data_IF_161507434439
#
_entry.id   IF_161507434439
#
_cell.length_a   1.000
_cell.length_b   1.000
_cell.length_c   1.000
_cell.angle_alpha   90.00
_cell.angle_beta   90.00
_cell.angle_gamma   90.00
#
_symmetry.space_group_name_H-M   'P 1'
#
loop_
_entity.id
_entity.type
_entity.pdbx_description
1 polymer ?
#
# COMPACT_ATOMS: atom_id res chain seq x y z
N UNK A 1 -21.67 -31.88 -15.97
CA UNK A 1 -20.50 -32.93 -15.46
C UNK A 1 -21.03 -32.56 -13.66
N UNK A 2 -21.36 -33.34 -12.97
CA UNK A 2 -22.28 -33.40 -11.77
C UNK A 2 -20.54 -32.79 -11.17
N UNK A 3 -21.16 -31.63 -10.43
CA UNK A 3 -20.63 -30.70 -9.45
C UNK A 3 -20.04 -32.15 -8.07
N UNK A 4 -21.17 -32.43 -7.35
CA UNK A 4 -21.29 -33.28 -5.94
C UNK A 4 -20.31 -34.74 -6.24
N UNK A 5 -20.81 -35.53 -7.86
CA UNK A 5 -19.72 -36.77 -7.62
C UNK A 5 -18.52 -36.27 -8.36
N UNK A 6 -17.84 -35.16 -8.93
CA UNK A 6 -16.59 -35.25 -8.47
C UNK A 6 -15.99 -34.38 -7.14
N UNK A 7 -16.68 -33.98 -6.41
CA UNK A 7 -16.12 -33.82 -5.39
C UNK A 7 -16.09 -34.97 -4.39
N UNK A 8 -17.20 -36.57 -4.72
CA UNK A 8 -16.72 -37.11 -3.96
C UNK A 8 -15.61 -37.91 -4.73
N UNK A 9 -15.47 -38.28 -5.86
CA UNK A 9 -14.48 -38.79 -6.55
C UNK A 9 -13.36 -38.27 -5.66
N UNK A 10 -12.66 -36.96 -5.77
CA UNK A 10 -11.46 -36.45 -5.16
C UNK A 10 -11.68 -36.73 -3.31
N UNK A 11 -12.38 -36.44 -2.63
CA UNK A 11 -12.78 -36.59 -1.44
C UNK A 11 -12.59 -38.19 -0.75
N UNK A 12 -13.42 -38.70 -1.35
CA UNK A 12 -13.02 -40.05 -1.01
C UNK A 12 -11.69 -40.63 -0.62
N UNK A 13 -10.74 -40.65 -1.22
CA UNK A 13 -9.36 -41.04 -1.73
C UNK A 13 -9.06 -40.45 0.14
N UNK A 14 -9.46 -39.27 0.75
CA UNK A 14 -8.39 -38.77 1.43
C UNK A 14 -9.13 -38.74 2.56
N UNK A 15 -10.56 -39.05 2.81
CA UNK A 15 -11.04 -39.93 3.95
C UNK A 15 -11.04 -41.33 4.04
N UNK A 16 -10.69 -42.04 3.32
CA UNK A 16 -10.11 -43.51 3.70
C UNK A 16 -8.66 -43.68 3.82
N UNK A 17 -8.51 -44.09 4.70
CA UNK A 17 -7.40 -45.24 5.22
C UNK A 17 -7.34 -46.51 5.19
N UNK A 18 -6.17 -46.96 5.00
CA UNK A 18 -5.48 -48.24 4.94
C UNK A 18 -4.42 -48.65 6.02
N UNK A 19 -4.29 -47.57 7.00
CA UNK A 19 -3.44 -47.69 8.60
C UNK A 19 -3.50 -46.63 9.21
N UNK A 20 -3.49 -46.64 10.40
CA UNK A 20 -3.20 -46.26 11.33
C UNK A 20 -1.46 -45.68 11.96
N UNK A 21 -1.68 -44.53 11.37
CA UNK A 21 -0.05 -43.84 10.70
C UNK A 21 0.53 -43.70 12.66
N UNK A 22 -0.64 -43.46 13.88
CA UNK A 22 -0.01 -43.22 14.74
C UNK A 22 0.33 -44.45 15.49
N UNK A 23 -0.88 -45.58 15.39
CA UNK A 23 -0.29 -46.90 16.18
C UNK A 23 0.45 -47.82 15.63
N UNK A 24 1.28 -47.49 14.02
CA UNK A 24 1.81 -48.05 13.04
C UNK A 24 1.53 -49.45 12.40
N UNK A 25 -0.17 -49.60 13.14
CA UNK A 25 -0.71 -50.95 12.31
C UNK A 25 -1.61 -50.97 11.29
N UNK A 26 -1.52 -51.86 10.60
CA UNK A 26 -2.52 -51.65 9.05
C UNK A 26 -4.10 -51.95 9.54
N UNK A 27 -5.12 -51.59 8.95
CA UNK A 27 -5.97 -52.25 9.08
C UNK A 27 -6.76 -53.26 8.22
N UNK A 28 -7.65 -54.09 8.82
CA UNK A 28 -8.05 -55.60 7.91
C UNK A 28 -8.45 -55.20 6.64
N UNK A 29 -9.32 -54.02 6.38
CA UNK A 29 -9.54 -53.69 5.47
C UNK A 29 -9.65 -51.69 5.13
N UNK A 30 -10.10 -51.26 4.01
CA UNK A 30 -9.59 -50.05 4.29
C UNK A 30 -10.97 -48.94 5.18
N UNK A 31 -10.64 -47.67 5.74
CA UNK A 31 -11.56 -47.59 7.14
C UNK A 31 -11.90 -46.42 6.11
N UNK A 32 -13.45 -46.21 6.23
CA UNK A 32 -13.70 -44.64 5.52
C UNK A 32 -14.14 -43.87 6.44
N UNK A 33 -14.33 -42.71 6.35
CA UNK A 33 -14.97 -41.82 7.17
C UNK A 33 -16.52 -41.53 6.75
N UNK A 34 -17.88 -41.81 7.50
CA UNK A 34 -18.77 -42.11 6.61
C UNK A 34 -19.85 -40.60 5.74
N UNK A 35 -20.01 -41.11 4.92
CA UNK A 35 -20.55 -39.99 3.82
C UNK A 35 -21.81 -39.15 4.63
N UNK A 36 -22.61 -40.14 5.31
CA UNK A 36 -23.77 -39.63 5.66
C UNK A 36 -23.26 -39.11 6.78
N UNK A 37 -22.50 -38.65 7.28
CA UNK A 37 -21.70 -37.45 8.48
C UNK A 37 -21.84 -36.59 8.17
N UNK A 38 -21.69 -36.19 6.57
CA UNK A 38 -20.58 -34.93 6.13
C UNK A 38 -21.67 -34.59 5.30
N UNK A 39 -22.03 -33.12 5.62
CA UNK A 39 -22.96 -32.06 4.76
C UNK A 39 -22.46 -31.23 4.46
N UNK A 40 -22.42 -30.89 2.96
CA UNK A 40 -22.36 -30.26 1.96
C UNK A 40 -22.62 -29.09 2.21
N UNK A 41 -22.18 -27.83 2.35
CA UNK A 41 -22.58 -26.10 1.86
C UNK A 41 -22.62 -26.21 1.40
N UNK A 42 -21.55 -25.97 0.20
CA UNK A 42 -21.29 -25.49 -1.33
C UNK A 42 -20.19 -26.52 -2.01
N UNK A 43 -20.59 -26.77 -3.16
CA UNK A 43 -19.89 -27.19 -4.12
C UNK A 43 -20.18 -26.63 -5.25
N UNK A 44 -18.84 -26.32 -6.01
CA UNK A 44 -18.66 -25.34 -6.84
C UNK A 44 -17.17 -25.51 -7.79
N UNK A 45 -17.36 -26.32 -8.82
CA UNK A 45 -16.27 -26.83 -10.00
C UNK A 45 -16.00 -25.38 -10.57
N UNK A 46 -14.86 -24.56 -10.53
CA UNK A 46 -14.51 -23.72 -11.19
C UNK A 46 -12.37 -24.03 -12.30
N UNK A 47 -12.83 -23.13 -12.91
CA UNK A 47 -11.55 -23.42 -14.16
C UNK A 47 -10.50 -21.88 -13.50
N UNK A 48 -9.50 -22.26 -13.21
CA UNK A 48 -8.45 -21.66 -13.11
C UNK A 48 -8.75 -20.68 -14.65
N UNK A 49 -8.36 -19.50 -14.21
CA UNK A 49 -8.39 -18.26 -15.38
C UNK A 49 -7.90 -17.15 -15.04
N UNK A 50 -6.65 -16.77 -15.61
CA UNK A 50 -6.48 -15.81 -15.82
C UNK A 50 -6.78 -14.40 -16.88
N UNK A 51 -7.64 -13.74 -16.60
CA UNK A 51 -8.50 -12.58 -17.70
C UNK A 51 -8.26 -11.90 -16.88
N UNK A 52 -8.15 -10.10 -18.09
CA UNK A 52 -7.95 -9.25 -17.61
C UNK A 52 -8.46 -8.00 -18.79
N UNK A 53 -9.22 -7.10 -18.40
CA UNK A 53 -9.67 -6.00 -19.05
C UNK A 53 -8.40 -5.39 -20.07
N UNK A 54 -9.28 -5.20 -21.37
CA UNK A 54 -8.11 -4.59 -22.66
C UNK A 54 -8.62 -3.26 -22.56
N UNK A 55 -9.59 -2.43 -21.75
CA UNK A 55 -9.51 -1.81 -21.41
C UNK A 55 -10.35 -1.22 -20.13
N UNK A 56 -10.01 -0.10 -19.20
CA UNK A 56 -10.12 -0.17 -17.83
C UNK A 56 -11.60 0.63 -17.60
N UNK A 57 -11.78 1.83 -18.04
CA UNK A 57 -12.80 2.93 -18.29
C UNK A 57 -12.83 3.64 -20.01
N UNK A 58 -14.12 3.90 -20.16
CA UNK A 58 -14.57 4.58 -21.34
C UNK A 58 -15.49 5.34 -21.26
N UNK A 59 -15.33 6.51 -21.07
CA UNK A 59 -15.91 7.83 -21.02
C UNK A 59 -16.13 7.68 -19.31
N UNK A 60 -17.42 7.89 -19.24
CA UNK A 60 -18.10 7.49 -17.45
C UNK A 60 -17.88 6.15 -16.97
N UNK A 61 -17.84 5.16 -17.64
CA UNK A 61 -18.08 3.88 -17.39
C UNK A 61 -16.35 3.32 -16.95
N UNK A 62 -16.32 2.46 -15.75
CA UNK A 62 -15.15 2.20 -14.71
C UNK A 62 -15.21 1.08 -14.51
N UNK A 63 -14.39 0.20 -14.64
CA UNK A 63 -14.46 -1.52 -14.63
C UNK A 63 -13.28 -1.49 -13.41
N UNK A 64 -13.59 -2.46 -12.42
CA UNK A 64 -12.68 -2.95 -11.06
C UNK A 64 -13.01 -3.98 -10.89
N UNK A 65 -12.37 -4.81 -10.04
CA UNK A 65 -12.39 -5.89 -9.27
C UNK A 65 -12.59 -6.98 -10.13
N UNK A 66 -13.67 -8.37 -9.79
CA UNK A 66 -13.87 -9.44 -10.92
C UNK A 66 -14.10 -9.14 -12.50
N UNK A 67 -14.81 -7.37 -12.35
CA UNK A 67 -15.38 -7.51 -13.60
C UNK A 67 -14.21 -7.02 -14.55
N UNK A 68 -13.44 -6.37 -13.62
CA UNK A 68 -11.83 -6.03 -14.39
C UNK A 68 -11.19 -7.28 -14.50
N UNK A 69 -10.75 -7.95 -13.98
CA UNK A 69 -9.77 -8.94 -13.73
C UNK A 69 -10.61 -10.21 -13.13
N UNK A 70 -9.48 -11.48 -13.23
CA UNK A 70 -9.61 -12.47 -12.87
C UNK A 70 -8.42 -13.51 -12.73
N UNK A 71 -8.18 -13.72 -11.44
CA UNK A 71 -7.29 -14.35 -10.80
C UNK A 71 -7.40 -16.03 -10.72
N UNK A 72 -6.64 -17.01 -10.74
CA UNK A 72 -6.04 -18.19 -10.44
C UNK A 72 -6.54 -17.85 -8.86
N UNK A 73 -7.30 -19.03 -7.29
CA UNK A 73 -7.23 -18.61 -6.62
C UNK A 73 -6.12 -19.25 -5.45
N UNK A 74 -5.26 -18.34 -5.95
CA UNK A 74 -3.66 -19.13 -5.12
C UNK A 74 -3.53 -17.81 -4.65
N UNK A 75 -3.06 -17.13 -3.26
CA UNK A 75 -3.13 -16.42 -2.53
C UNK A 75 -4.01 -15.15 -2.36
N UNK A 76 -5.15 -15.15 -2.78
CA UNK A 76 -5.93 -14.40 -2.37
C UNK A 76 -6.18 -13.72 -2.93
N UNK A 77 -5.62 -13.03 -4.20
CA UNK A 77 -5.55 -11.72 -5.03
C UNK A 77 -6.40 -11.25 -5.55
N UNK A 78 -7.74 -11.88 -5.86
CA UNK A 78 -8.97 -10.95 -6.44
C UNK A 78 -9.73 -10.11 -5.57
N UNK A 79 -10.29 -10.17 -4.50
CA UNK A 79 -10.40 -9.18 -3.61
C UNK A 79 -9.37 -8.46 -3.31
N UNK A 80 -8.46 -8.75 -2.87
CA UNK A 80 -6.87 -8.16 -2.50
C UNK A 80 -6.95 -6.54 -3.46
N UNK A 81 -7.12 -7.33 -5.00
CA UNK A 81 -6.66 -6.09 -5.74
C UNK A 81 -7.70 -5.33 -6.05
N UNK A 82 -9.26 -5.77 -6.11
CA UNK A 82 -10.66 -5.10 -6.40
C UNK A 82 -10.56 -4.07 -5.27
N UNK A 83 -10.13 -4.60 -4.04
CA UNK A 83 -10.09 -3.34 -2.82
C UNK A 83 -8.65 -2.28 -3.29
N UNK A 84 -7.86 -2.99 -3.79
CA UNK A 84 -6.60 -1.84 -4.52
C UNK A 84 -7.45 -0.81 -5.32
N UNK A 85 -8.25 -1.45 -6.52
CA UNK A 85 -8.37 -1.03 -7.69
C UNK A 85 -9.24 0.71 -7.01
N UNK A 86 -10.47 -0.25 -6.38
CA UNK A 86 -11.27 0.94 -5.61
C UNK A 86 -10.74 2.12 -4.90
N UNK A 87 -9.56 1.62 -3.78
CA UNK A 87 -8.72 3.03 -3.07
C UNK A 87 -8.01 3.45 -3.80
N UNK A 88 -7.32 2.90 -4.62
CA UNK A 88 -6.63 3.91 -5.78
C UNK A 88 -7.29 5.16 -6.78
N UNK A 89 -8.65 4.41 -7.45
CA UNK A 89 -9.35 5.26 -8.27
C UNK A 89 -10.91 6.55 -7.64
N UNK A 90 -10.36 5.72 -5.91
CA UNK A 90 -11.10 6.97 -5.12
C UNK A 90 -10.66 8.28 -5.00
N UNK A 91 -9.19 8.34 -4.64
CA UNK A 91 -9.57 10.05 -4.78
C UNK A 91 -8.77 10.08 -6.34
N UNK A 92 -8.90 9.80 -7.03
CA UNK A 92 -8.41 10.27 -8.48
C UNK A 92 -10.21 10.67 -9.18
N UNK A 93 -10.86 10.04 -8.75
CA UNK A 93 -12.44 10.53 -8.92
C UNK A 93 -12.56 11.77 -8.05
N UNK A 94 -12.47 11.78 -6.75
CA UNK A 94 -12.48 12.80 -5.85
C UNK A 94 -11.55 14.03 -6.29
N UNK A 95 -10.50 14.16 -6.81
CA UNK A 95 -9.31 15.17 -7.80
C UNK A 95 -10.32 15.61 -9.20
N UNK A 96 -10.95 14.37 -10.12
CA UNK A 96 -11.73 15.15 -11.23
C UNK A 96 -13.20 15.93 -10.64
N UNK A 97 -13.47 15.28 -9.39
CA UNK A 97 -15.10 16.29 -9.14
C UNK A 97 -14.61 17.23 -8.63
N UNK A 98 -13.72 18.00 -8.07
CA UNK A 98 -12.88 18.96 -7.37
C UNK A 98 -12.53 19.62 -8.06
N UNK A 99 -12.21 19.16 -9.25
CA UNK A 99 -11.48 20.10 -10.41
C UNK A 99 -12.45 20.83 -11.40
N UNK A 100 -12.24 22.31 -11.23
CA UNK A 100 -12.81 23.59 -11.97
C UNK A 100 -12.97 23.10 -13.14
N UNK A 101 -12.30 22.64 -13.71
CA UNK A 101 -12.39 22.12 -15.33
C UNK A 101 -12.12 20.23 -15.47
N UNK A 102 -13.22 20.15 -15.91
CA UNK A 102 -13.37 18.37 -16.39
C UNK A 102 -13.27 17.82 -18.10
N UNK A 103 -12.47 18.56 -18.29
CA UNK A 103 -11.92 18.27 -19.97
C UNK A 103 -11.61 17.13 -20.35
N UNK A 104 -11.95 16.36 -21.02
CA UNK A 104 -11.94 14.90 -21.60
C UNK A 104 -10.27 14.79 -21.63
N UNK A 105 -9.79 15.41 -21.81
CA UNK A 105 -8.00 15.43 -21.95
C UNK A 105 -7.49 15.14 -20.50
N UNK A 106 -8.00 16.07 -19.45
CA UNK A 106 -7.82 15.72 -18.28
C UNK A 106 -8.52 14.37 -17.31
N UNK A 107 -9.75 14.45 -17.64
CA UNK A 107 -10.08 12.56 -17.22
C UNK A 107 -9.40 11.53 -18.04
N UNK A 108 -9.31 11.44 -19.40
CA UNK A 108 -8.19 10.41 -20.19
C UNK A 108 -7.06 10.35 -19.38
N UNK A 109 -6.07 11.83 -19.02
CA UNK A 109 -4.73 11.21 -18.70
C UNK A 109 -4.95 10.75 -17.12
N UNK A 110 -5.95 11.29 -16.41
CA UNK A 110 -5.99 10.92 -15.15
C UNK A 110 -6.41 9.38 -14.51
N UNK A 111 -7.56 9.02 -15.34
CA UNK A 111 -8.08 7.86 -15.59
C UNK A 111 -6.64 6.81 -16.37
N UNK A 112 -6.19 7.20 -17.43
CA UNK A 112 -5.65 7.02 -18.16
C UNK A 112 -4.06 6.11 -17.43
N UNK A 113 -3.42 7.00 -16.58
CA UNK A 113 -2.76 7.16 -15.46
C UNK A 113 -3.05 5.94 -14.30
N UNK A 114 -4.11 6.11 -13.75
CA UNK A 114 -4.61 4.70 -13.01
C UNK A 114 -5.01 3.47 -13.71
N UNK A 115 -4.98 2.90 -14.65
CA UNK A 115 -5.41 2.39 -15.55
C UNK A 115 -4.52 1.35 -15.54
N UNK A 116 -3.00 2.05 -16.16
CA UNK A 116 -1.54 1.68 -16.45
C UNK A 116 -1.19 1.20 -14.60
N UNK A 117 -1.41 1.64 -13.42
CA UNK A 117 -0.92 1.57 -12.20
C UNK A 117 -1.53 0.25 -11.89
N UNK A 118 -2.83 0.57 -12.17
CA UNK A 118 -3.54 -1.18 -12.37
C UNK A 118 -3.30 -2.01 -12.88
N UNK A 119 -3.04 -2.10 -14.44
CA UNK A 119 -2.47 -3.11 -15.29
C UNK A 119 -1.10 -3.59 -14.76
N UNK A 120 -0.31 -3.06 -14.26
CA UNK A 120 1.20 -3.37 -14.00
C UNK A 120 0.86 -4.27 -12.45
N UNK A 121 0.19 -3.78 -11.49
CA UNK A 121 -0.32 -4.62 -10.68
C UNK A 121 -0.80 -5.49 -10.25
N UNK A 122 -1.59 -5.44 -11.91
CA UNK A 122 -2.60 -6.83 -11.51
C UNK A 122 -1.62 -7.98 -12.57
N UNK A 123 -0.58 -7.49 -13.42
CA UNK A 123 0.05 -8.50 -14.20
C UNK A 123 1.27 -9.03 -13.08
N UNK A 124 1.85 -8.27 -12.27
CA UNK A 124 2.67 -9.16 -10.97
C UNK A 124 1.91 -9.69 -9.69
N UNK A 125 0.51 -9.47 -9.74
CA UNK A 125 0.05 -10.18 -9.18
C UNK A 125 -0.56 -11.25 -9.53
N UNK A 126 -0.61 -11.82 -11.16
CA UNK A 126 -0.96 -13.06 -11.88
C UNK A 126 0.41 -13.49 -11.94
N UNK A 127 1.72 -13.35 -11.83
CA UNK A 127 2.47 -14.72 -11.74
C UNK A 127 2.96 -14.17 -10.22
N UNK A 128 2.35 -13.88 -9.25
CA UNK A 128 3.05 -14.07 -8.41
C UNK A 128 1.97 -15.27 -7.83
N UNK A 129 0.34 -15.29 -8.16
CA UNK A 129 -0.62 -16.19 -8.35
C UNK A 129 -0.27 -17.43 -9.12
N UNK A 130 0.35 -17.43 -10.48
CA UNK A 130 0.47 -18.65 -10.86
C UNK A 130 2.00 -19.71 -10.42
N UNK A 131 3.09 -18.57 -9.97
CA UNK A 131 4.38 -19.46 -9.08
C UNK A 131 3.44 -19.91 -7.78
N UNK A 132 2.37 -19.39 -7.05
CA UNK A 132 1.70 -20.11 -5.70
C UNK A 132 1.25 -20.94 -6.49
N UNK A 133 0.22 -21.19 -7.50
CA UNK A 133 -0.28 -22.39 -8.04
C UNK A 133 0.38 -23.65 -8.23
N UNK A 134 1.84 -23.20 -9.27
CA UNK A 134 2.84 -24.34 -9.00
C UNK A 134 3.34 -24.72 -7.81
N UNK A 135 3.66 -24.28 -7.21
CA UNK A 135 4.27 -24.83 -5.93
C UNK A 135 3.41 -25.67 -4.86
N UNK A 136 1.92 -25.37 -4.99
CA UNK A 136 0.88 -25.77 -4.27
C UNK A 136 0.76 -27.01 -4.98
N UNK A 137 0.90 -27.31 -6.36
CA UNK A 137 0.52 -28.25 -6.30
C UNK A 137 1.89 -29.57 -7.33
N UNK A 138 3.22 -29.00 -6.71
CA UNK A 138 4.13 -29.65 -7.09
C UNK A 138 5.19 -29.51 -6.06
N UNK A 139 6.19 -30.52 -5.46
CA UNK A 139 6.91 -30.65 -4.67
C UNK A 139 7.66 -29.28 -4.98
N UNK A 140 8.42 -28.98 -4.01
CA UNK A 140 9.45 -28.11 -4.40
C UNK A 140 11.03 -28.31 -4.38
N UNK A 141 11.82 -28.35 -4.90
CA UNK A 141 13.66 -29.15 -5.27
C UNK A 141 13.70 -28.50 -3.56
N UNK A 142 14.56 -29.21 -2.97
CA UNK A 142 15.14 -29.51 -2.27
C UNK A 142 15.99 -28.37 -1.75
N UNK A 143 16.90 -27.67 -3.12
CA UNK A 143 17.26 -26.30 -2.98
C UNK A 143 16.54 -25.40 -2.92
N UNK A 144 14.94 -25.11 -3.32
CA UNK A 144 13.92 -24.05 -3.47
C UNK A 144 13.22 -23.86 -1.64
N UNK A 145 13.64 -25.60 -1.26
CA UNK A 145 12.86 -25.77 -0.01
C UNK A 145 13.77 -25.16 0.97
N UNK A 146 15.53 -24.98 0.55
CA UNK A 146 16.60 -24.34 1.28
C UNK A 146 16.51 -22.88 1.48
N UNK A 147 16.15 -22.47 0.45
CA UNK A 147 16.43 -20.97 0.17
C UNK A 147 15.16 -20.43 1.07
N UNK A 148 14.04 -21.48 1.20
CA UNK A 148 12.71 -20.39 1.73
C UNK A 148 13.26 -20.16 3.35
N UNK A 149 13.78 -21.56 3.58
CA UNK A 149 13.96 -21.53 4.62
C UNK A 149 14.99 -20.28 5.22
N UNK A 150 16.33 -20.34 4.31
CA UNK A 150 17.38 -19.15 4.36
C UNK A 150 16.74 -17.70 4.54
N UNK A 151 15.86 -17.66 3.78
CA UNK A 151 14.80 -16.14 3.63
C UNK A 151 14.13 -16.32 4.63
N UNK A 152 13.54 -16.81 5.02
CA UNK A 152 12.39 -16.86 6.56
C UNK A 152 13.47 -16.43 7.50
N UNK A 153 14.75 -17.33 7.77
CA UNK A 153 15.64 -17.08 9.18
C UNK A 153 15.97 -15.46 8.72
N UNK A 154 16.33 -15.53 7.91
CA UNK A 154 16.73 -13.68 7.44
C UNK A 154 15.95 -12.67 7.81
N UNK A 155 14.61 -13.00 7.68
CA UNK A 155 13.72 -12.42 7.83
C UNK A 155 13.21 -12.42 9.40
N UNK A 156 13.80 -13.35 10.19
CA UNK A 156 13.41 -13.73 11.84
C UNK A 156 14.40 -12.83 12.52
N UNK A 157 15.98 -12.83 11.55
CA UNK A 157 16.95 -12.17 12.47
C UNK A 157 16.46 -10.77 12.88
N UNK A 158 16.77 -10.12 14.05
CA UNK A 158 17.16 -8.63 14.32
C UNK A 158 18.54 -7.79 13.13
N UNK A 159 19.07 -8.93 13.06
CA UNK A 159 20.19 -7.69 12.16
C UNK A 159 19.58 -7.74 11.04
N UNK A 160 18.46 -8.48 10.03
CA UNK A 160 18.56 -8.25 8.63
C UNK A 160 17.44 -6.84 8.86
N UNK A 161 17.31 -6.30 10.14
CA UNK A 161 16.18 -5.02 9.86
C UNK A 161 16.89 -3.76 9.58
N UNK A 162 18.42 -4.21 9.95
CA UNK A 162 19.43 -2.89 9.27
C UNK A 162 19.58 -2.39 8.02
N UNK A 163 19.06 -3.94 6.99
CA UNK A 163 19.26 -3.54 5.75
C UNK A 163 17.67 -2.91 5.05
N UNK A 164 17.47 -2.46 3.51
CA UNK A 164 16.68 -2.10 3.36
C UNK A 164 15.30 -3.36 2.89
N UNK A 165 14.23 -2.94 3.51
CA UNK A 165 13.49 -4.05 3.05
C UNK A 165 13.09 -4.21 1.88
N UNK A 166 13.33 -5.68 1.11
CA UNK A 166 13.25 -5.80 -0.06
C UNK A 166 12.16 -6.26 -0.89
N UNK A 167 10.96 -6.03 -0.38
CA UNK A 167 9.51 -5.67 -0.13
C UNK A 167 8.88 -4.28 -0.36
N UNK A 168 9.78 -3.47 0.37
CA UNK A 168 9.59 -2.27 0.41
C UNK A 168 10.43 -1.53 -0.92
N UNK A 169 11.54 -2.13 -1.92
CA UNK A 169 12.26 -1.79 -2.85
C UNK A 169 11.54 -1.94 -4.28
N UNK A 170 10.93 -3.14 -3.90
CA UNK A 170 9.95 -3.76 -4.77
C UNK A 170 8.71 -3.20 -5.30
N UNK A 171 7.91 -2.60 -3.97
CA UNK A 171 6.54 -1.77 -3.39
C UNK A 171 7.29 -0.13 -4.33
N UNK A 172 8.23 0.33 -4.17
CA UNK A 172 8.77 1.28 -4.75
C UNK A 172 8.85 1.68 -5.99
N UNK A 173 9.54 0.55 -6.32
CA UNK A 173 9.68 0.21 -7.80
C UNK A 173 8.05 0.19 -9.06
N UNK A 174 7.03 -0.20 -8.29
CA UNK A 174 5.74 -0.68 -8.56
C UNK A 174 5.02 0.24 -9.37
N UNK A 175 5.37 1.49 -9.20
CA UNK A 175 4.86 2.77 -9.60
C UNK A 175 5.12 3.86 -10.07
N UNK A 176 6.87 3.49 -10.06
CA UNK A 176 7.63 4.80 -10.39
C UNK A 176 8.03 4.96 -11.68
N UNK A 177 7.96 3.90 -12.54
CA UNK A 177 7.89 4.11 -14.06
C UNK A 177 6.72 3.94 -14.97
N UNK A 178 5.65 4.24 -14.30
CA UNK A 178 4.17 4.18 -14.90
C UNK A 178 3.82 5.97 -15.45
N UNK A 179 3.70 5.40 -16.75
CA UNK A 179 3.99 6.68 -16.99
C UNK A 179 2.46 7.53 -16.93
N UNK A 180 2.85 8.96 -17.20
CA UNK A 180 2.23 9.98 -16.18
C UNK A 180 1.61 9.33 -15.03
N UNK A 181 1.87 8.54 -14.32
CA UNK A 181 2.00 7.79 -12.96
C UNK A 181 2.00 9.15 -11.77
N UNK A 182 1.18 9.12 -11.08
CA UNK A 182 1.66 10.18 -9.92
C UNK A 182 3.10 9.91 -8.59
N UNK A 183 4.20 9.29 -9.75
CA UNK A 183 4.97 9.39 -8.90
C UNK A 183 6.61 9.84 -9.68
N UNK A 184 7.11 10.82 -8.95
CA UNK A 184 9.06 11.59 -9.27
C UNK A 184 9.68 10.46 -9.34
N UNK A 185 9.97 9.75 -10.38
CA UNK A 185 11.43 8.88 -10.16
C UNK A 185 12.51 9.73 -9.53
N UNK A 186 13.24 10.61 -10.22
CA UNK A 186 14.36 11.61 -9.86
C UNK A 186 13.99 12.28 -8.33
N UNK A 187 12.87 11.88 -7.48
CA UNK A 187 12.11 12.85 -6.50
C UNK A 187 12.36 11.46 -5.27
N UNK A 188 12.67 10.44 -5.56
CA UNK A 188 12.20 9.24 -4.77
C UNK A 188 10.58 8.78 -4.19
N UNK A 189 10.10 8.66 -5.49
CA UNK A 189 8.63 8.92 -5.58
C UNK A 189 8.31 7.18 -5.37
N UNK A 190 7.31 7.03 -5.20
CA UNK A 190 6.15 5.62 -5.18
C UNK A 190 6.91 4.24 -4.11
N UNK A 191 6.90 5.23 -2.65
CA UNK A 191 7.47 4.74 -1.52
C UNK A 191 5.84 4.36 -1.17
N UNK A 192 5.32 3.28 -0.42
CA UNK A 192 4.23 3.27 0.06
C UNK A 192 4.59 3.65 1.61
N UNK A 193 4.06 4.25 2.76
CA UNK A 193 4.14 4.78 4.19
C UNK A 193 3.44 3.58 4.21
N UNK A 194 4.07 2.62 5.77
CA UNK A 194 3.08 2.27 6.51
C UNK A 194 2.30 2.92 7.73
N UNK A 195 1.50 1.99 7.80
CA UNK A 195 0.93 2.51 9.32
C UNK A 195 2.07 2.65 10.64
N UNK A 196 1.73 3.41 11.23
CA UNK A 196 2.40 3.46 13.01
C UNK A 196 1.60 4.41 13.57
N UNK A 197 2.05 3.95 14.91
CA UNK A 197 1.28 5.08 15.84
C UNK A 197 2.49 6.02 15.75
N UNK A 198 1.80 7.33 16.10
CA UNK A 198 2.34 8.66 15.84
C UNK A 198 1.86 9.27 17.58
N UNK A 199 2.56 9.92 17.80
CA UNK A 199 2.13 10.92 19.39
C UNK A 199 2.48 12.19 19.37
N UNK A 200 1.75 13.09 19.88
CA UNK A 200 1.50 14.69 19.45
C UNK A 200 2.15 14.96 20.38
N UNK A 201 2.61 16.40 20.83
CA UNK A 201 3.71 17.43 21.53
C UNK A 201 2.46 17.00 22.90
N UNK A 202 1.41 17.20 22.45
CA UNK A 202 0.04 16.84 23.63
C UNK A 202 0.49 15.85 24.51
N UNK A 203 0.77 14.50 24.19
CA UNK A 203 0.91 13.19 24.70
C UNK A 203 -0.62 12.44 23.65
N UNK A 204 -1.12 12.44 23.41
CA UNK A 204 -2.26 12.06 22.58
C UNK A 204 -1.35 11.18 21.51
N UNK A 205 -1.73 10.04 21.55
CA UNK A 205 -1.12 9.11 20.12
C UNK A 205 -2.45 8.64 19.26
N UNK A 206 -2.38 8.96 17.84
CA UNK A 206 -3.26 8.29 17.29
C UNK A 206 -2.22 7.59 15.87
N UNK A 207 -3.65 6.91 15.02
CA UNK A 207 -2.72 6.15 14.08
C UNK A 207 -2.17 7.24 12.99
N UNK A 208 -0.91 6.99 11.81
CA UNK A 208 -0.38 7.76 11.26
C UNK A 208 -1.28 8.17 10.17
N UNK A 209 -2.22 7.00 9.61
CA UNK A 209 -3.13 7.24 8.77
C UNK A 209 -4.70 8.12 8.78
N UNK A 210 -4.75 8.36 10.53
CA UNK A 210 -5.73 9.32 11.07
C UNK A 210 -5.16 10.59 10.88
N UNK A 211 -3.85 10.93 11.17
CA UNK A 211 -2.98 12.15 11.07
C UNK A 211 -2.91 12.72 9.65
N UNK A 212 -2.66 11.59 8.48
CA UNK A 212 -2.71 12.00 7.59
C UNK A 212 -3.71 12.39 6.41
N UNK A 213 -4.83 11.85 7.04
CA UNK A 213 -5.89 12.46 6.52
C UNK A 213 -6.98 13.08 7.39
N UNK A 214 -6.61 14.11 8.21
CA UNK A 214 -6.74 15.32 9.03
C UNK A 214 -7.68 16.09 8.37
N UNK A 215 -7.41 16.61 7.13
CA UNK A 215 -7.55 17.69 5.70
C UNK A 215 -8.17 16.71 5.28
N UNK A 216 -9.45 17.59 4.67
CA UNK A 216 -10.08 17.18 3.76
C UNK A 216 -9.38 17.30 2.42
N UNK A 217 -8.42 18.03 1.95
CA UNK A 217 -7.38 17.92 0.39
C UNK A 217 -7.11 16.81 -0.02
N UNK A 218 -6.81 16.78 -1.27
CA UNK A 218 -6.58 15.16 -1.86
C UNK A 218 -4.86 14.73 -1.61
N UNK A 219 -4.27 16.16 -1.36
CA UNK A 219 -2.78 15.45 -1.49
C UNK A 219 -2.39 16.49 0.28
N UNK A 220 -1.40 15.49 1.06
CA UNK A 220 -0.47 15.76 2.15
C UNK A 220 0.30 16.10 2.31
N UNK A 221 1.11 17.14 2.58
CA UNK A 221 3.01 17.34 2.79
C UNK A 221 2.92 17.25 4.28
N UNK A 222 4.36 15.90 4.27
CA UNK A 222 4.93 15.89 5.41
C UNK A 222 5.96 16.75 5.26
N UNK A 223 6.00 17.73 6.76
CA UNK A 223 7.31 18.38 6.48
C UNK A 223 8.40 17.73 7.83
N UNK A 224 9.40 17.30 7.74
CA UNK A 224 10.75 16.00 8.29
C UNK A 224 11.05 17.68 9.07
N UNK A 225 10.61 17.56 10.47
CA UNK A 225 11.65 18.52 11.55
C UNK A 225 12.60 17.91 12.37
N UNK A 226 13.74 19.13 12.30
CA UNK A 226 14.93 18.50 13.15
C UNK A 226 14.87 18.85 14.02
N UNK A 227 14.06 20.07 15.43
CA UNK A 227 14.36 20.37 16.41
C UNK A 227 15.15 21.62 16.70
N UNK A 228 15.46 21.89 15.60
CA UNK A 228 16.65 23.55 15.60
C UNK A 228 15.71 24.36 14.49
N UNK A 229 15.22 24.00 13.73
CA UNK A 229 14.28 25.15 12.47
C UNK A 229 13.02 24.71 12.20
N UNK A 230 12.36 24.48 13.47
CA UNK A 230 10.77 23.67 12.51
C UNK A 230 9.33 24.72 12.33
N UNK A 231 10.03 25.72 12.98
CA UNK A 231 9.32 27.19 12.46
C UNK A 231 9.90 27.16 11.08
N UNK A 232 10.56 27.26 10.66
CA UNK A 232 11.01 27.95 9.18
C UNK A 232 10.74 26.48 8.44
N UNK A 233 10.74 25.47 8.67
CA UNK A 233 10.48 24.42 7.97
C UNK A 233 9.10 24.32 7.82
N UNK A 234 8.26 24.41 8.57
CA UNK A 234 6.81 24.95 8.70
C UNK A 234 6.03 26.46 7.50
N UNK A 235 6.91 27.01 7.85
CA UNK A 235 6.99 28.69 6.83
C UNK A 235 7.19 28.57 5.68
N UNK A 236 8.39 27.64 5.01
CA UNK A 236 8.78 27.31 4.33
C UNK A 236 7.61 26.91 3.60
N UNK A 237 7.16 25.25 3.46
CA UNK A 237 5.84 24.37 3.38
C UNK A 237 5.03 25.47 2.93
N UNK A 238 4.55 26.45 3.85
CA UNK A 238 3.10 26.85 3.88
C UNK A 238 3.34 28.32 2.52
N UNK A 239 4.34 29.04 2.75
CA UNK A 239 4.60 29.65 1.27
C UNK A 239 4.86 29.08 -0.09
N UNK A 240 5.50 27.37 -0.12
CA UNK A 240 5.73 26.89 -1.37
C UNK A 240 3.57 26.75 -1.81
N UNK A 241 2.76 26.66 -0.70
CA UNK A 241 1.81 25.86 -1.14
C UNK A 241 1.12 27.23 -1.29
N UNK A 242 0.63 28.12 -1.10
CA UNK A 242 0.21 29.43 -1.05
C UNK A 242 0.92 30.37 -2.35
N UNK A 243 1.92 30.26 -2.95
CA UNK A 243 3.05 30.54 -3.96
C UNK A 243 2.23 29.03 -5.38
N UNK A 244 2.04 28.02 -4.84
CA UNK A 244 1.89 27.11 -5.86
C UNK A 244 0.40 27.74 -7.13
N UNK A 245 -0.40 27.81 -6.42
CA UNK A 245 -1.87 28.09 -6.78
C UNK A 245 -2.52 27.07 -7.49
N UNK A 246 -2.50 25.86 -6.67
CA UNK A 246 -2.93 24.70 -6.86
C UNK A 246 -4.37 25.26 -5.77
N UNK A 247 -5.62 24.12 -6.50
CA UNK A 247 -6.77 24.71 -5.74
C UNK A 247 -6.75 24.32 -4.49
N UNK A 248 -7.45 24.86 -3.17
CA UNK A 248 -6.92 24.46 -2.07
C UNK A 248 -7.97 23.54 -1.71
N UNK A 249 -9.01 22.72 -2.75
CA UNK A 249 -9.61 21.60 -2.50
C UNK A 249 -8.68 20.64 -2.75
N UNK A 250 -7.71 20.37 -3.49
CA UNK A 250 -6.55 19.36 -3.72
C UNK A 250 -5.55 19.64 -2.98
N UNK A 251 -5.01 20.78 -2.54
CA UNK A 251 -3.88 20.95 -1.78
C UNK A 251 -3.65 22.87 -0.87
N UNK A 252 -3.84 22.68 0.15
CA UNK A 252 -4.07 23.76 1.05
C UNK A 252 -2.99 23.49 2.10
N UNK A 253 -2.62 24.53 3.11
CA UNK A 253 -1.67 24.77 4.26
C UNK A 253 -2.50 23.64 5.06
N UNK A 254 -3.79 23.80 5.04
CA UNK A 254 -4.50 22.63 6.30
C UNK A 254 -4.10 21.29 6.55
N UNK A 255 -3.45 20.73 5.40
CA UNK A 255 -2.99 19.39 4.75
C UNK A 255 -1.64 19.23 4.99
N UNK A 256 -0.60 20.19 6.04
CA UNK A 256 1.02 20.60 5.99
C UNK A 256 0.45 19.50 7.26
N UNK A 257 1.43 18.32 7.53
CA UNK A 257 1.91 17.52 8.73
C UNK A 257 3.41 17.93 9.10
N UNK A 258 3.18 18.30 10.31
CA UNK A 258 4.71 18.36 10.71
C UNK A 258 5.16 16.47 11.72
N UNK A 259 6.35 16.04 11.08
CA UNK A 259 7.23 14.97 11.79
C UNK A 259 8.03 15.07 12.19
N UNK A 260 8.51 15.08 13.66
CA UNK A 260 9.98 14.82 14.00
C UNK A 260 10.25 13.41 14.00
N UNK A 261 11.62 13.11 13.66
CA UNK A 261 12.09 11.39 13.54
C UNK A 261 12.13 11.02 15.12
N UNK A 262 12.61 12.00 15.88
CA UNK A 262 13.22 11.90 17.58
C UNK A 262 12.43 12.14 18.33
N UNK A 263 11.70 10.97 19.02
CA UNK A 263 10.77 11.50 20.17
C UNK A 263 12.14 11.82 21.45
N UNK A 264 12.53 12.96 21.69
CA UNK A 264 13.22 13.26 22.67
C UNK A 264 12.33 13.24 23.86
N UNK A 265 12.81 12.24 24.84
CA UNK A 265 11.69 12.61 26.13
C UNK A 265 11.58 13.48 26.81
N UNK A 266 11.22 14.75 26.36
CA UNK A 266 11.39 16.10 26.48
C UNK A 266 9.81 16.50 25.63
N UNK A 267 9.30 17.10 26.53
CA UNK A 267 7.74 17.78 25.66
C UNK A 267 8.13 18.22 24.32
N UNK A 268 8.43 17.91 23.14
CA UNK A 268 7.89 18.20 21.54
C UNK A 268 7.86 19.66 22.04
N UNK A 269 7.77 21.09 21.45
CA UNK A 269 7.45 22.24 21.16
C UNK A 269 6.64 22.28 20.17
N UNK A 270 5.06 22.83 20.31
CA UNK A 270 4.66 22.85 18.98
C UNK A 270 5.28 24.04 18.51
N UNK A 271 4.84 23.99 16.95
CA UNK A 271 5.52 24.67 16.21
C UNK A 271 4.77 25.90 15.96
N UNK A 272 5.42 27.63 16.52
CA UNK A 272 4.26 28.19 16.24
C UNK A 272 4.12 29.30 15.24
N UNK A 273 3.10 29.14 14.52
CA UNK A 273 3.25 29.76 13.22
C UNK A 273 3.52 31.41 13.33
N UNK A 274 3.65 32.17 11.93
CA UNK A 274 4.53 33.68 12.19
C UNK A 274 3.00 34.23 12.80
N UNK A 275 1.81 33.71 12.24
CA UNK A 275 0.36 34.30 12.94
C UNK A 275 -0.07 33.72 14.36
N UNK A 276 0.78 33.16 14.83
CA UNK A 276 0.69 32.76 16.51
C UNK A 276 0.05 31.34 16.74
N UNK A 277 -0.93 30.94 15.74
CA UNK A 277 -1.11 29.52 15.38
C UNK A 277 0.06 28.34 15.75
N UNK A 278 -0.51 27.34 17.47
CA UNK A 278 0.11 26.80 17.09
C UNK A 278 0.06 25.43 16.46
N UNK A 279 1.00 24.81 16.09
CA UNK A 279 0.86 23.53 14.75
C UNK A 279 1.59 22.21 15.68
N UNK A 280 0.86 21.24 15.64
CA UNK A 280 1.07 20.09 16.67
C UNK A 280 2.13 19.14 15.69
N UNK A 281 3.15 19.02 16.41
CA UNK A 281 4.42 18.26 16.07
C UNK A 281 4.11 16.99 16.19
N UNK A 282 3.95 15.91 15.53
CA UNK A 282 4.00 14.29 15.77
C UNK A 282 5.46 13.57 15.31
N UNK A 283 5.90 12.44 16.53
CA UNK A 283 6.78 11.54 16.13
C UNK A 283 6.13 10.24 16.51
N UNK A 284 6.72 9.15 16.07
CA UNK A 284 6.61 7.89 15.82
C UNK A 284 6.55 7.40 17.53
N UNK A 285 5.46 7.04 17.70
CA UNK A 285 5.51 6.20 19.24
C UNK A 285 4.99 4.71 19.01
N UNK A 286 5.37 4.17 20.36
CA UNK A 286 4.84 2.55 20.17
C UNK A 286 3.42 2.75 20.52
N UNK A 287 2.63 1.42 20.29
CA UNK A 287 1.72 1.32 21.14
C UNK A 287 1.48 1.24 22.39
N UNK A 288 0.16 1.92 22.59
CA UNK A 288 -0.05 2.78 23.71
C UNK A 288 -0.32 0.90 24.75
N UNK A 289 -0.50 0.00 24.32
CA UNK A 289 -0.60 -1.36 25.15
C UNK A 289 0.74 -2.16 25.06
N UNK A 290 1.63 -1.64 24.76
CA UNK A 290 3.18 -2.94 24.79
C UNK A 290 3.16 -3.58 24.62
N UNK A 291 2.53 -4.50 23.70
CA UNK A 291 2.49 -5.60 22.69
C UNK A 291 3.90 -5.73 22.27
N UNK A 292 4.96 -6.36 22.24
CA UNK A 292 5.96 -6.95 21.96
C UNK A 292 5.66 -7.69 20.28
N UNK A 293 4.76 -7.86 19.60
CA UNK A 293 4.41 -8.59 18.78
C UNK A 293 4.61 -7.34 17.33
N UNK A 294 4.80 -6.18 17.63
CA UNK A 294 4.97 -5.51 16.09
C UNK A 294 5.96 -6.03 15.46
N UNK A 295 6.40 -6.23 13.93
CA UNK A 295 7.66 -6.61 13.71
C UNK A 295 8.20 -5.30 13.68
N UNK A 296 9.60 -5.77 14.44
CA UNK A 296 10.87 -4.79 13.86
C UNK A 296 10.81 -3.68 13.20
N UNK A 297 9.99 -4.31 11.67
CA UNK A 297 9.89 -2.75 10.88
C UNK A 297 9.16 -2.14 10.66
N UNK A 298 8.74 -2.34 11.66
CA UNK A 298 7.35 -1.41 12.23
C UNK A 298 7.75 -0.56 12.97
N UNK A 299 8.70 0.58 12.81
CA UNK A 299 9.46 1.30 14.05
C UNK A 299 9.54 2.85 13.32
N UNK A 300 9.85 3.69 13.81
CA UNK A 300 9.63 5.34 13.14
C UNK A 300 10.67 5.19 12.21
N UNK A 301 12.02 4.74 12.31
CA UNK A 301 13.00 4.53 12.26
C UNK A 301 12.81 4.21 10.12
N UNK A 302 11.90 2.67 10.43
CA UNK A 302 11.89 2.42 9.31
C UNK A 302 10.93 3.32 8.42
N UNK A 303 9.84 3.67 9.10
CA UNK A 303 8.83 4.66 8.16
C UNK A 303 9.40 5.74 7.47
N UNK A 304 10.29 6.66 7.97
CA UNK A 304 11.20 7.68 7.91
C UNK A 304 12.27 6.88 6.86
N UNK A 305 13.02 6.08 6.82
CA UNK A 305 13.81 5.25 6.01
C UNK A 305 13.01 5.13 4.66
N UNK A 306 11.55 5.00 4.45
CA UNK A 306 10.70 5.03 3.20
C UNK A 306 11.03 5.98 2.80
N UNK A 307 10.45 7.27 3.39
CA UNK A 307 11.28 8.97 2.92
C UNK A 307 12.69 9.37 2.45
N UNK A 308 13.49 8.81 3.08
CA UNK A 308 14.90 8.92 2.74
C UNK A 308 15.47 10.09 3.88
N UNK A 309 17.13 9.74 4.47
CA UNK A 309 17.28 10.57 5.29
C UNK A 309 17.76 11.80 4.97
N UNK A 310 17.72 12.11 3.66
CA UNK A 310 17.71 13.63 3.41
C UNK A 310 16.83 14.62 3.14
N UNK A 311 15.60 13.75 3.30
CA UNK A 311 13.90 14.53 2.98
C UNK A 311 13.82 15.16 3.92
N UNK A 312 13.18 16.65 3.66
CA UNK A 312 12.52 17.65 4.62
C UNK A 312 11.37 17.98 3.91
N UNK A 313 10.72 17.83 2.59
CA UNK A 313 9.19 17.53 2.40
C UNK A 313 8.82 16.26 1.75
N UNK A 314 8.23 15.72 2.48
CA UNK A 314 7.43 14.84 1.25
C UNK A 314 5.62 15.22 0.70
N UNK A 315 5.78 15.05 -0.62
CA UNK A 315 4.12 14.92 -0.87
C UNK A 315 3.26 13.35 -1.08
N UNK A 316 2.25 13.52 -0.55
CA UNK A 316 1.65 12.53 -0.50
C UNK A 316 0.06 12.33 -1.28
N UNK A 317 0.27 10.74 -1.32
CA UNK A 317 -1.41 10.98 -2.07
C UNK A 317 -2.22 10.32 -1.15
N UNK A 318 -3.47 10.25 -1.39
CA UNK A 318 -4.65 9.72 0.00
C UNK A 318 -4.14 7.34 0.24
N UNK A 319 -3.36 7.45 -0.63
CA UNK A 319 -3.11 5.70 -0.90
C UNK A 319 -2.15 5.38 -0.22
N UNK A 320 -1.23 6.81 0.77
CA UNK A 320 -0.17 6.43 1.38
C UNK A 320 0.84 6.64 0.55
N UNK A 321 1.08 6.74 -1.11
CA UNK A 321 1.88 5.96 -1.65
C UNK A 321 2.91 8.02 -2.02
N UNK A 322 3.94 7.51 -2.13
CA UNK A 322 4.61 8.94 -2.47
C UNK A 322 4.64 9.36 -3.20
N UNK A 323 4.63 10.59 -3.84
CA UNK A 323 4.27 11.29 -4.92
C UNK A 323 6.39 11.95 -5.29
N UNK A 324 6.46 12.49 -4.51
CA UNK A 324 8.48 13.01 -4.55
C UNK A 324 8.73 13.18 -2.68
N UNK A 325 9.80 13.32 -2.77
CA UNK A 325 10.28 13.50 -1.53
C UNK A 325 11.66 15.01 -1.67
N UNK A 326 11.51 15.81 -0.76
CA UNK A 326 11.98 17.01 -1.30
C UNK A 326 13.49 17.23 -0.41
N UNK A 327 14.31 17.43 -0.69
CA UNK A 327 15.18 17.73 0.17
C UNK A 327 15.11 19.24 0.73
N UNK A 328 14.84 20.14 0.03
CA UNK A 328 14.66 21.51 0.23
C UNK A 328 13.55 22.53 -0.24
N UNK A 329 13.28 23.50 -0.45
CA UNK A 329 11.80 23.98 -0.28
C UNK A 329 11.74 24.48 -2.07
N UNK A 330 12.98 24.24 -2.49
CA UNK A 330 12.89 24.94 -4.48
C UNK A 330 13.22 23.43 -4.75
N UNK A 331 12.87 22.34 -4.17
CA UNK A 331 12.26 21.07 -5.03
C UNK A 331 11.26 21.03 -4.41
N UNK A 332 10.62 21.29 -3.44
CA UNK A 332 9.16 21.58 -3.29
C UNK A 332 8.35 22.56 -4.09
N UNK A 333 8.81 23.67 -4.66
CA UNK A 333 8.22 24.26 -5.24
C UNK A 333 8.06 23.80 -6.70
N UNK A 334 9.33 23.17 -6.98
CA UNK A 334 9.24 22.54 -8.90
C UNK A 334 8.40 21.11 -8.11
N UNK A 335 8.89 20.10 -7.23
CA UNK A 335 7.25 19.28 -7.02
C UNK A 335 5.86 19.62 -7.37
N UNK A 336 5.34 20.97 -6.74
CA UNK A 336 4.30 21.68 -6.66
C UNK A 336 4.05 22.52 -7.98
N UNK A 337 5.25 22.86 -8.77
CA UNK A 337 4.65 23.05 -10.08
C UNK A 337 4.38 22.18 -11.26
N UNK A 338 5.38 20.92 -11.02
CA UNK A 338 4.55 19.83 -11.61
C UNK A 338 3.56 19.03 -11.24
N UNK A 339 3.18 18.77 -10.31
CA UNK A 339 1.68 18.71 -9.73
C UNK A 339 0.79 19.68 -10.41
N UNK A 340 0.68 20.84 -10.44
CA UNK A 340 -0.06 22.08 -11.29
C UNK A 340 -0.24 21.69 -12.58
N UNK A 341 0.79 21.38 -13.30
CA UNK A 341 0.87 21.01 -14.71
C UNK A 341 0.26 19.67 -14.78
N UNK A 342 -0.21 18.64 -13.62
CA UNK A 342 -0.52 17.80 -13.60
C UNK A 342 -2.21 17.71 -13.96
N UNK A 343 -2.54 18.78 -13.42
CA UNK A 343 -4.25 19.02 -12.94
C UNK A 343 -4.45 19.65 -13.69
N UNK A 344 -4.20 20.12 -14.45
CA UNK A 344 -4.34 21.31 -15.72
C UNK A 344 -4.57 20.85 -16.72
N UNK A 345 -5.68 20.88 -17.64
CA UNK A 345 -5.50 19.88 -19.11
C UNK A 345 -4.48 20.34 -19.75
N UNK A 346 -3.63 19.40 -20.22
CA UNK A 346 -2.92 20.02 -21.85
C UNK A 346 -3.75 19.92 -22.91
N UNK A 347 -3.22 21.23 -23.37
CA UNK A 347 -4.16 21.98 -24.97
C UNK A 347 -3.78 20.52 -26.07
#
# INVERSE_FOLDING_TARGET
>A
MDAESLFWEHLKPMITRERDDDRGCDFSSPVQFPVDCIRILRCRPYRFAHKVVNQWFHKRVILIGDAAHVFPPFAGQGIASGVRDAHQLAWRLALLLRSKSQSEALVNSILGSWALERRKSVDDAAKFTMLNGYLCNNEPSIWFRMLLHLAMFLESNQFSLQFPNPQAIVERRGFTHVQGGFSLENSHGGARLTQMYVQSNEGESILSDTLLRSSDCIFTIIAICNGADDSRIYQDAKEAVEGSGIDPAVLSTSSIVLLSPSYSGGCIKPVESVSGEQIQVFSPAMHPGGRPGMSPRRNGRAYLDRLGRSTRFALLRPDFFVVSCCKNVKELEKCLSWLKERLVPQE
#
